data_IF_600399972477
#
_entry.id   IF_600399972477
#
_cell.length_a   1.000
_cell.length_b   1.000
_cell.length_c   1.000
_cell.angle_alpha   90.00
_cell.angle_beta   90.00
_cell.angle_gamma   90.00
#
_symmetry.space_group_name_H-M   'P 1'
#
loop_
_entity.id
_entity.type
_entity.pdbx_description
1 polymer ?
#
# COMPACT_ATOMS: atom_id res chain seq x y z
N UNK A 1 -7.52 -11.99 13.12
CA UNK A 1 -5.73 -12.86 13.00
C UNK A 1 -5.25 -11.78 11.73
N UNK A 2 -3.68 -11.42 12.58
CA UNK A 2 -2.93 -10.12 11.25
C UNK A 2 -1.83 -10.93 11.14
N UNK A 3 -1.48 -10.96 10.03
CA UNK A 3 -0.33 -11.52 9.10
C UNK A 3 0.07 -10.80 8.33
N UNK A 4 1.69 -10.86 7.89
CA UNK A 4 2.65 -10.17 7.21
C UNK A 4 3.24 -11.48 6.21
N UNK A 5 3.26 -11.55 5.02
CA UNK A 5 4.63 -12.13 4.07
C UNK A 5 6.13 -11.24 4.42
N UNK A 6 7.01 -12.30 4.73
CA UNK A 6 8.25 -12.10 5.06
C UNK A 6 9.15 -12.48 3.37
N UNK A 7 9.36 -12.18 2.22
CA UNK A 7 9.59 -10.69 2.18
C UNK A 7 8.92 -9.91 1.17
N UNK A 8 8.87 -8.95 0.92
CA UNK A 8 8.96 -7.85 -0.27
C UNK A 8 10.20 -7.80 -1.33
N UNK A 9 11.54 -7.63 -0.32
CA UNK A 9 12.59 -7.48 -1.20
C UNK A 9 13.09 -9.23 -2.04
N UNK A 10 13.51 -8.83 -3.06
CA UNK A 10 14.35 -9.99 -3.70
C UNK A 10 15.85 -10.49 -3.59
N UNK A 11 16.07 -9.62 -2.86
CA UNK A 11 17.24 -10.25 -2.34
C UNK A 11 18.07 -10.61 -1.17
N UNK A 12 16.70 -11.58 -0.33
CA UNK A 12 16.69 -12.12 0.94
C UNK A 12 17.08 -13.67 0.57
N UNK A 13 18.86 -14.05 0.83
CA UNK A 13 19.05 -15.04 0.50
C UNK A 13 18.50 -16.40 1.14
N UNK A 14 18.23 -17.07 0.31
CA UNK A 14 17.08 -18.43 0.46
C UNK A 14 15.87 -18.67 -0.14
N UNK A 15 15.02 -17.35 0.19
CA UNK A 15 13.44 -17.63 -0.50
C UNK A 15 12.87 -16.42 -1.60
N UNK A 16 13.92 -15.55 -1.30
CA UNK A 16 13.79 -13.85 -2.42
C UNK A 16 12.14 -13.36 -2.06
N UNK A 17 11.83 -13.03 -2.22
CA UNK A 17 10.26 -12.19 -2.02
C UNK A 17 9.34 -12.20 -3.37
N UNK A 18 8.39 -11.27 -2.89
CA UNK A 18 7.18 -11.49 -3.59
C UNK A 18 7.81 -10.31 -5.06
N UNK A 19 8.82 -9.41 -4.90
CA UNK A 19 9.74 -8.75 -5.83
C UNK A 19 10.39 -10.06 -6.76
N UNK A 20 10.67 -10.04 -7.91
CA UNK A 20 11.75 -10.61 -8.44
C UNK A 20 13.10 -9.61 -8.74
N UNK A 21 13.90 -9.95 -8.75
CA UNK A 21 15.63 -9.69 -8.70
C UNK A 21 15.81 -8.28 -9.58
N UNK A 22 14.96 -7.74 -10.43
CA UNK A 22 14.32 -6.61 -11.25
C UNK A 22 14.29 -5.27 -10.59
N UNK A 23 13.69 -5.84 -8.97
CA UNK A 23 12.49 -4.81 -8.46
C UNK A 23 11.78 -4.27 -9.21
N UNK A 24 11.19 -4.54 -9.98
CA UNK A 24 9.96 -4.57 -10.92
C UNK A 24 8.69 -5.29 -11.10
N UNK A 25 9.18 -6.36 -11.47
CA UNK A 25 8.59 -7.81 -11.73
C UNK A 25 8.06 -8.61 -10.87
N UNK A 26 6.59 -8.75 -10.13
CA UNK A 26 5.98 -9.10 -9.48
C UNK A 26 6.18 -10.61 -10.05
N UNK A 27 6.30 -11.63 -8.42
CA UNK A 27 6.36 -13.11 -8.97
C UNK A 27 5.14 -13.47 -8.72
N UNK A 28 4.09 -13.76 -9.36
CA UNK A 28 2.71 -14.02 -9.59
C UNK A 28 2.54 -15.78 -8.93
N UNK A 29 3.45 -16.66 -9.04
CA UNK A 29 3.53 -17.97 -8.81
C UNK A 29 2.88 -17.98 -7.07
N UNK A 30 4.04 -16.95 -6.34
CA UNK A 30 3.74 -16.37 -4.92
C UNK A 30 2.81 -15.81 -4.71
N UNK A 31 2.64 -15.04 -5.69
CA UNK A 31 1.17 -13.94 -5.21
C UNK A 31 0.17 -14.91 -5.03
N UNK A 32 -0.10 -15.74 -5.66
CA UNK A 32 -1.24 -16.54 -5.88
C UNK A 32 -1.84 -17.40 -5.01
N UNK A 33 -0.33 -17.81 -3.79
CA UNK A 33 -0.64 -18.56 -2.79
C UNK A 33 -1.01 -18.25 -1.57
N UNK A 34 -1.05 -16.39 -1.13
CA UNK A 34 -1.11 -15.54 -0.47
C UNK A 34 -2.77 -14.99 -0.76
N UNK A 35 -3.21 -15.04 -2.39
CA UNK A 35 -4.44 -14.63 -2.68
C UNK A 35 -5.14 -15.13 -1.67
N UNK A 36 -5.80 -16.30 -1.06
CA UNK A 36 -6.89 -16.81 -0.09
C UNK A 36 -6.68 -16.24 1.59
N UNK A 37 -5.12 -15.66 1.58
CA UNK A 37 -5.48 -15.59 3.01
C UNK A 37 -5.22 -13.54 3.04
N UNK A 38 -5.16 -12.83 1.78
CA UNK A 38 -5.84 -11.54 2.22
C UNK A 38 -6.81 -11.50 1.72
N UNK A 39 -6.86 -9.85 2.86
CA UNK A 39 -8.47 -9.25 2.84
C UNK A 39 -8.89 -8.85 1.83
N UNK A 40 -10.30 -9.20 1.07
CA UNK A 40 -11.04 -8.42 0.33
C UNK A 40 -11.44 -6.91 1.04
N UNK A 41 -10.63 -5.97 -0.08
CA UNK A 41 -10.73 -4.59 0.01
C UNK A 41 -11.91 -4.08 -0.96
N UNK A 42 -13.38 -4.43 -0.71
CA UNK A 42 -14.50 -3.75 -1.12
C UNK A 42 -13.93 -2.41 -1.56
N UNK A 43 -13.80 -2.49 -2.98
CA UNK A 43 -13.15 -0.86 -3.62
C UNK A 43 -14.95 0.24 -3.86
N UNK A 44 -15.94 -0.90 -3.29
CA UNK A 44 -17.03 -0.08 -3.51
C UNK A 44 -17.45 0.45 -2.10
N UNK A 45 -16.74 -0.15 -1.12
CA UNK A 45 -17.07 0.68 0.18
C UNK A 45 -16.99 2.03 0.30
N UNK A 46 -18.03 2.73 0.77
CA UNK A 46 -18.08 4.17 0.95
C UNK A 46 -16.51 4.34 1.37
N UNK A 47 -15.95 5.48 1.18
CA UNK A 47 -14.63 5.83 1.68
C UNK A 47 -15.44 6.70 2.68
N UNK A 48 -14.29 6.20 4.03
CA UNK A 48 -14.91 6.92 5.13
C UNK A 48 -13.98 8.81 5.02
N UNK A 49 -14.76 9.43 5.47
CA UNK A 49 -14.36 10.98 5.47
C UNK A 49 -13.24 11.08 6.27
N UNK A 50 -12.03 11.22 5.95
CA UNK A 50 -10.88 11.91 6.70
C UNK A 50 -11.02 13.11 6.98
N UNK A 51 -11.36 13.56 8.49
CA UNK A 51 -10.94 15.31 8.99
C UNK A 51 -9.16 15.46 8.71
N UNK A 52 -8.93 16.71 8.46
CA UNK A 52 -7.55 16.78 8.50
C UNK A 52 -7.72 18.70 9.13
N UNK A 53 -7.19 18.47 10.27
CA UNK A 53 -6.99 20.03 10.53
C UNK A 53 -5.53 20.74 9.72
N UNK A 54 -6.16 22.11 9.01
CA UNK A 54 -5.51 22.65 8.75
C UNK A 54 -5.12 24.36 8.86
N UNK A 55 -3.49 24.37 9.20
CA UNK A 55 -3.15 25.77 9.72
C UNK A 55 -2.23 26.79 9.15
N UNK A 56 -2.11 27.88 8.94
CA UNK A 56 -0.81 28.69 8.22
C UNK A 56 -0.74 29.61 9.19
N UNK A 57 1.04 29.18 8.57
CA UNK A 57 1.85 29.87 9.85
C UNK A 57 1.94 31.16 9.76
N UNK A 58 1.04 31.86 8.43
CA UNK A 58 0.77 33.04 7.90
C UNK A 58 -0.26 33.64 7.35
N UNK A 59 -0.72 34.42 7.20
CA UNK A 59 -1.89 35.26 6.24
C UNK A 59 -1.83 35.05 4.86
N UNK A 60 -2.48 34.50 4.20
CA UNK A 60 -2.45 34.41 2.69
C UNK A 60 -3.41 35.00 2.15
N UNK A 61 -3.39 35.32 1.11
CA UNK A 61 -3.88 35.91 -0.12
C UNK A 61 -4.52 34.97 -1.06
N UNK A 62 -3.59 33.80 -1.21
CA UNK A 62 -3.73 32.67 -2.52
C UNK A 62 -5.22 31.99 -2.56
N UNK A 63 -5.40 31.57 -3.15
CA UNK A 63 -6.81 30.55 -2.75
C UNK A 63 -6.03 29.23 -2.84
N UNK A 64 -6.66 28.62 -1.48
CA UNK A 64 -6.70 27.22 -0.96
C UNK A 64 -7.61 26.49 -1.81
N UNK A 65 -7.37 24.97 -2.31
CA UNK A 65 -8.26 24.44 -3.00
C UNK A 65 -7.98 22.88 -2.53
N UNK A 66 -9.07 22.32 -1.60
CA UNK A 66 -9.12 21.27 -1.27
C UNK A 66 -10.11 20.06 -2.41
N UNK A 67 -9.41 18.70 -2.64
CA UNK A 67 -9.41 18.15 -3.93
C UNK A 67 -9.23 16.92 -2.80
#
# INVERSE_FOLDING_TARGET
>A
MSWTFWSWNPNLRGTGGILAGDWNTVNTNKLAHLEALQFDVDATSPGVPAQFVVSLAAPSSQTVTVG
#
